data_IF_788546403236
#
_entry.id   IF_788546403236
#
_cell.length_a   1.000
_cell.length_b   1.000
_cell.length_c   1.000
_cell.angle_alpha   90.00
_cell.angle_beta   90.00
_cell.angle_gamma   90.00
#
_symmetry.space_group_name_H-M   'P 1'
#
loop_
_entity.id
_entity.type
_entity.pdbx_description
1 polymer ?
#
# COMPACT_ATOMS: atom_id res chain seq x y z
N UNK A 1 -5.67 6.70 7.97
CA UNK A 1 -6.58 8.09 8.06
C UNK A 1 -7.47 8.16 9.23
N UNK A 2 -8.07 9.12 9.69
CA UNK A 2 -8.06 9.42 11.68
C UNK A 2 -9.01 8.57 12.09
N UNK A 3 -9.64 7.82 11.38
CA UNK A 3 -11.03 6.58 11.71
C UNK A 3 -10.23 5.55 12.58
N UNK A 4 -8.99 4.98 11.88
CA UNK A 4 -9.02 3.64 12.03
C UNK A 4 -8.72 3.46 13.68
N UNK A 5 -7.76 4.20 14.39
CA UNK A 5 -7.45 3.82 15.92
C UNK A 5 -9.27 4.19 16.68
N UNK A 6 -9.81 5.06 16.61
CA UNK A 6 -11.01 5.28 17.28
C UNK A 6 -12.08 4.24 16.73
N UNK A 7 -11.97 3.56 15.28
CA UNK A 7 -12.89 2.83 15.00
C UNK A 7 -12.24 1.00 15.77
N UNK A 8 -10.85 0.57 15.58
CA UNK A 8 -10.59 -0.11 16.29
C UNK A 8 -10.78 -0.42 17.87
N UNK A 9 -10.87 0.87 18.38
CA UNK A 9 -11.03 0.50 20.38
C UNK A 9 -12.94 0.42 20.78
N UNK A 10 -13.69 1.07 19.17
CA UNK A 10 -15.07 0.65 19.40
C UNK A 10 -14.96 -0.88 19.12
N UNK A 11 -14.44 -0.79 18.87
CA UNK A 11 -15.14 -2.76 18.35
C UNK A 11 -14.36 -3.61 19.04
N UNK A 12 -13.22 -2.99 19.73
CA UNK A 12 -12.42 -3.98 20.46
C UNK A 12 -13.03 -5.35 21.38
N UNK A 13 -13.91 -4.61 22.06
CA UNK A 13 -15.07 -5.64 22.75
C UNK A 13 -15.65 -6.79 22.46
N UNK A 14 -16.19 -6.53 20.22
CA UNK A 14 -16.68 -7.43 19.84
C UNK A 14 -15.23 -8.33 19.46
N UNK A 15 -14.09 -8.18 19.42
CA UNK A 15 -13.19 -8.82 19.09
C UNK A 15 -12.53 -8.67 17.61
N UNK A 16 -12.96 -7.59 17.19
CA UNK A 16 -12.73 -6.92 15.96
C UNK A 16 -11.49 -6.18 15.71
N UNK A 17 -10.55 -6.50 14.56
CA UNK A 17 -9.21 -5.50 14.30
C UNK A 17 -9.81 -4.55 13.45
N UNK A 18 -8.92 -3.51 13.33
CA UNK A 18 -9.52 -2.39 11.84
C UNK A 18 -8.22 -2.22 11.96
N UNK A 19 -7.63 -1.99 10.68
CA UNK A 19 -6.40 -1.47 10.40
C UNK A 19 -6.55 -1.11 8.68
N UNK A 20 -5.84 -0.22 8.03
CA UNK A 20 -5.87 0.43 6.82
C UNK A 20 -4.48 0.30 6.40
N UNK A 21 -4.77 -0.20 4.68
CA UNK A 21 -3.50 -0.33 4.04
C UNK A 21 -3.81 0.70 2.84
N UNK A 22 -2.40 1.66 3.19
CA UNK A 22 -2.31 2.87 2.01
C UNK A 22 -1.30 2.46 0.84
N UNK A 23 -1.48 1.65 -0.55
CA UNK A 23 -0.56 1.11 -1.37
C UNK A 23 0.00 2.43 -2.01
N UNK A 24 1.25 1.95 -2.49
CA UNK A 24 1.89 2.92 -3.58
C UNK A 24 1.26 2.96 -5.26
N UNK A 25 2.36 3.30 -5.95
CA UNK A 25 2.28 2.65 -7.50
C UNK A 25 2.30 0.87 -7.34
N UNK A 26 1.36 0.36 -7.97
CA UNK A 26 1.59 -1.52 -8.30
C UNK A 26 1.47 -1.38 -9.81
N UNK A 27 2.34 -2.48 -10.17
CA UNK A 27 2.36 -3.38 -11.41
C UNK A 27 0.94 -4.51 -11.76
N UNK A 28 -0.04 -3.64 -11.44
CA UNK A 28 -1.12 -3.99 -11.92
C UNK A 28 -1.34 -4.56 -13.60
N UNK A 29 -2.39 -5.75 -14.02
CA UNK A 29 -2.11 -5.67 -15.30
C UNK A 29 -2.11 -4.48 -16.00
N UNK A 30 -3.44 -3.68 -15.42
CA UNK A 30 -3.69 -1.94 -16.02
C UNK A 30 -2.36 -1.33 -15.92
N UNK A 31 -1.77 -1.64 -15.38
CA UNK A 31 -0.20 -1.09 -15.43
C UNK A 31 0.58 -0.82 -16.20
N UNK A 32 0.84 -2.45 -16.14
CA UNK A 32 1.37 -3.49 -16.96
C UNK A 32 1.18 -2.66 -18.49
N UNK A 33 -0.11 -2.23 -19.05
CA UNK A 33 -0.42 -2.09 -20.01
C UNK A 33 0.32 -0.83 -20.88
N UNK A 34 0.08 0.24 -19.53
CA UNK A 34 0.45 1.43 -19.61
C UNK A 34 2.10 1.25 -20.12
N UNK A 35 2.97 0.41 -19.97
CA UNK A 35 4.35 0.19 -20.22
C UNK A 35 4.48 -0.05 -22.11
N UNK A 36 3.80 -1.04 -22.14
CA UNK A 36 3.97 -0.62 -24.05
C UNK A 36 3.05 0.34 -24.59
N UNK A 37 2.32 0.74 -23.99
CA UNK A 37 1.93 2.34 -24.61
C UNK A 37 2.26 3.50 -24.45
N UNK A 38 2.92 3.73 -23.18
CA UNK A 38 4.18 4.96 -23.38
C UNK A 38 4.92 4.71 -22.35
N UNK A 39 6.12 3.91 -22.72
CA UNK A 39 7.40 3.41 -21.73
C UNK A 39 8.08 4.56 -21.41
N UNK A 40 7.62 6.09 -21.47
CA UNK A 40 8.08 6.89 -21.03
C UNK A 40 7.90 7.02 -19.48
N UNK A 41 6.52 6.80 -19.42
CA UNK A 41 5.48 7.06 -18.06
C UNK A 41 6.20 6.46 -17.51
N UNK A 42 5.93 5.41 -18.09
CA UNK A 42 6.47 3.76 -17.32
C UNK A 42 7.59 4.44 -16.83
N UNK A 43 8.87 4.38 -17.51
CA UNK A 43 9.82 4.91 -16.65
C UNK A 43 9.54 5.92 -15.45
N UNK A 44 9.47 6.90 -15.92
CA UNK A 44 9.25 7.87 -14.63
C UNK A 44 8.50 7.73 -13.79
N UNK A 45 7.63 6.73 -14.07
CA UNK A 45 6.43 6.37 -12.80
C UNK A 45 8.07 5.13 -11.64
N UNK A 46 8.57 4.61 -12.34
CA UNK A 46 9.23 3.44 -11.49
C UNK A 46 10.63 4.29 -10.77
N UNK A 47 11.20 5.57 -11.62
CA UNK A 47 11.90 6.50 -11.17
C UNK A 47 11.61 7.38 -9.86
N UNK A 48 10.21 7.84 -9.81
CA UNK A 48 9.58 8.19 -8.73
C UNK A 48 9.45 7.76 -7.19
N UNK A 49 10.15 6.34 -7.60
CA UNK A 49 10.16 5.31 -6.35
C UNK A 49 10.96 5.47 -5.65
N UNK A 50 11.60 5.92 -4.43
CA UNK A 50 12.76 6.06 -3.91
C UNK A 50 13.78 4.94 -3.42
N UNK A 51 12.64 3.80 -3.40
CA UNK A 51 13.66 2.77 -3.48
C UNK A 51 12.21 1.01 -2.68
N UNK A 52 12.82 0.37 -3.38
CA UNK A 52 13.66 0.00 -4.57
C UNK A 52 12.54 0.89 -5.55
N UNK A 53 13.66 1.46 -6.38
CA UNK A 53 13.23 1.76 -7.54
C UNK A 53 12.46 1.52 -9.12
N UNK A 54 11.12 1.00 -8.56
CA UNK A 54 10.35 0.16 -9.18
C UNK A 54 9.43 0.25 -8.73
N UNK A 55 7.82 0.27 -9.69
CA UNK A 55 6.31 -0.40 -9.12
C UNK A 55 6.30 -1.02 -8.13
N UNK A 56 5.78 -1.35 -7.10
CA UNK A 56 5.24 -2.44 -6.38
C UNK A 56 4.94 -3.98 -6.96
N UNK A 57 5.00 -5.19 -6.98
CA UNK A 57 4.49 -6.38 -7.28
C UNK A 57 3.21 -6.57 -6.40
N UNK A 58 2.11 -6.89 -7.11
CA UNK A 58 0.95 -7.32 -6.89
C UNK A 58 0.87 -8.48 -5.17
N UNK A 59 2.24 -9.20 -5.29
CA UNK A 59 2.28 -10.38 -4.30
C UNK A 59 2.50 -9.50 -3.26
N UNK A 60 4.03 -8.92 -3.42
CA UNK A 60 3.96 -7.61 -1.75
C UNK A 60 2.88 -7.20 -1.24
N UNK A 61 1.94 -6.69 -2.20
CA UNK A 61 0.94 -6.42 -1.36
C UNK A 61 -0.06 -7.25 -0.69
N UNK A 62 -0.21 -8.44 -1.64
CA UNK A 62 -0.96 -9.51 -1.18
C UNK A 62 0.27 -9.98 0.33
N UNK A 63 1.18 -9.87 0.34
CA UNK A 63 1.74 -10.22 1.29
C UNK A 63 1.56 -10.43 2.77
N UNK A 64 1.50 -8.49 2.69
CA UNK A 64 1.99 -7.26 3.89
C UNK A 64 0.00 -8.32 4.22
N UNK A 65 -1.19 -7.97 3.24
CA UNK A 65 -2.67 -8.31 3.69
C UNK A 65 -2.47 -9.81 4.51
N UNK A 66 -2.18 -10.81 3.96
CA UNK A 66 -1.95 -11.85 4.93
C UNK A 66 -1.31 -11.42 5.87
N UNK A 67 -0.01 -10.62 6.40
CA UNK A 67 0.83 -10.88 7.25
C UNK A 67 -0.58 -10.07 8.70
N UNK A 68 -0.98 -8.88 8.42
CA UNK A 68 -1.56 -8.24 8.82
C UNK A 68 -3.12 -8.93 9.51
N UNK A 69 -3.71 -10.39 8.60
CA UNK A 69 -4.97 -10.95 8.82
C UNK A 69 -4.50 -12.20 9.52
N UNK A 70 -2.96 -12.72 9.41
CA UNK A 70 -2.32 -13.52 10.78
C UNK A 70 -2.26 -13.59 11.91
N UNK A 71 -1.20 -12.21 12.11
CA UNK A 71 -0.71 -11.46 13.23
C UNK A 71 -1.81 -10.65 13.73
N UNK A 72 -2.40 -11.48 14.70
CA UNK A 72 -3.65 -11.25 15.87
C UNK A 72 -3.21 -9.81 16.55
N UNK A 73 -1.87 -9.61 16.91
CA UNK A 73 -1.51 -8.64 17.61
C UNK A 73 -1.29 -6.80 16.56
N UNK A 74 -1.72 -7.00 15.69
CA UNK A 74 -1.84 -6.06 14.85
C UNK A 74 -3.18 -5.43 14.79
N UNK A 75 -3.31 -4.00 15.01
CA UNK A 75 -4.64 -3.44 15.09
C UNK A 75 -5.06 -2.21 15.41
N UNK A 76 -5.65 -1.51 14.80
CA UNK A 76 -5.99 -0.09 14.78
C UNK A 76 -4.61 0.63 14.19
N UNK A 77 -3.46 0.77 12.91
CA UNK A 77 -2.89 0.96 12.69
C UNK A 77 -2.67 0.79 11.59
N UNK A 78 -2.44 1.83 10.93
CA UNK A 78 -2.17 2.74 9.01
C UNK A 78 -0.85 2.17 8.83
N UNK A 79 -1.08 1.41 7.29
CA UNK A 79 0.34 0.49 7.15
C UNK A 79 0.25 1.38 5.18
N UNK A 80 1.79 2.01 5.59
CA UNK A 80 2.01 2.35 4.29
C UNK A 80 2.89 1.55 3.43
N UNK A 81 2.63 1.25 2.04
CA UNK A 81 3.34 -0.16 1.32
C UNK A 81 3.47 0.75 0.21
N UNK A 82 4.87 1.25 -0.53
CA UNK A 82 4.62 2.58 -1.10
C UNK A 82 6.02 2.56 -1.85
N UNK A 83 7.20 2.02 -1.07
CA UNK A 83 8.36 2.09 -1.72
C UNK A 83 8.64 3.77 -0.98
N UNK A 84 8.27 4.44 -0.28
CA UNK A 84 8.54 5.65 1.07
C UNK A 84 8.51 6.84 -0.55
N UNK A 85 7.81 6.18 -1.41
CA UNK A 85 6.83 7.35 -2.50
C UNK A 85 5.90 8.38 -1.50
N UNK A 86 6.29 9.67 -1.64
CA UNK A 86 5.39 10.87 -1.01
C UNK A 86 5.42 11.93 -2.22
N UNK A 87 3.97 12.75 -2.17
CA UNK A 87 3.63 13.50 -3.09
C UNK A 87 4.78 14.78 -2.85
N UNK A 88 5.37 15.00 -4.62
CA UNK A 88 6.32 16.05 -4.22
C UNK A 88 5.53 17.56 -3.66
N UNK A 89 6.30 18.28 -2.87
CA UNK A 89 5.89 19.67 -2.26
C UNK A 89 5.44 20.59 -3.69
N UNK A 90 4.73 21.44 -3.63
CA UNK A 90 4.40 22.54 -4.80
C UNK A 90 5.97 23.68 -5.07
#
# INVERSE_FOLDING_TARGET
>A
NGLVLPMARDLMDLGIRVNSVMPGIFATPLMLGMKDRNPQMWDQLNASVPFPKRLGHPEEFASLICEIARNSYINGHQFRLDGAIRMPPK
#
